data_IF_939846766412
#
_entry.id   IF_939846766412
#
_cell.length_a   1.000
_cell.length_b   1.000
_cell.length_c   1.000
_cell.angle_alpha   90.00
_cell.angle_beta   90.00
_cell.angle_gamma   90.00
#
_symmetry.space_group_name_H-M   'P 1'
#
loop_
_entity.id
_entity.type
_entity.pdbx_description
1 polymer ?
#
# COMPACT_ATOMS: atom_id res chain seq x y z
N UNK A 1 -13.69 -49.75 12.47
CA UNK A 1 -12.61 -48.89 12.49
C UNK A 1 -12.69 -47.58 12.94
N UNK A 2 -13.14 -46.88 11.84
CA UNK A 2 -13.80 -45.05 11.87
C UNK A 2 -14.40 -44.90 12.83
N UNK A 3 -15.76 -45.52 13.02
CA UNK A 3 -16.92 -44.69 14.05
C UNK A 3 -15.98 -45.25 15.90
N UNK A 4 -15.27 -46.25 15.42
CA UNK A 4 -14.84 -46.47 17.05
C UNK A 4 -14.10 -45.36 17.56
N UNK A 5 -12.81 -44.64 16.56
CA UNK A 5 -11.77 -43.73 16.95
C UNK A 5 -12.44 -42.68 17.13
N UNK A 6 -13.75 -42.48 15.89
CA UNK A 6 -14.44 -40.38 16.62
C UNK A 6 -15.15 -41.31 17.92
N UNK A 7 -15.60 -42.29 18.32
CA UNK A 7 -16.22 -42.23 19.71
C UNK A 7 -15.43 -41.88 20.59
N UNK A 8 -14.40 -42.69 20.64
CA UNK A 8 -12.88 -42.56 21.76
C UNK A 8 -12.51 -40.49 21.83
N UNK A 9 -12.61 -40.15 20.27
CA UNK A 9 -12.13 -38.75 20.04
C UNK A 9 -13.00 -38.20 21.14
N UNK A 10 -14.62 -37.86 20.74
CA UNK A 10 -15.50 -37.33 21.34
C UNK A 10 -15.45 -37.14 23.05
N UNK A 11 -15.39 -38.52 23.61
CA UNK A 11 -15.34 -38.78 24.58
C UNK A 11 -14.44 -38.16 25.34
N UNK A 12 -13.28 -38.24 24.53
CA UNK A 12 -11.93 -37.72 25.45
C UNK A 12 -11.87 -36.00 24.89
N UNK A 13 -12.30 -36.11 24.30
CA UNK A 13 -13.05 -34.10 23.82
C UNK A 13 -13.89 -33.90 24.99
N UNK A 14 -14.91 -34.81 25.33
CA UNK A 14 -15.97 -34.10 26.30
C UNK A 14 -15.44 -34.88 28.04
N UNK A 15 -14.38 -35.51 27.87
CA UNK A 15 -13.97 -35.28 29.51
C UNK A 15 -12.84 -34.74 29.48
N UNK A 16 -12.26 -33.38 28.40
CA UNK A 16 -11.17 -32.84 28.54
C UNK A 16 -12.35 -30.97 29.32
N UNK A 17 -13.72 -31.55 28.09
CA UNK A 17 -14.59 -29.89 28.75
C UNK A 17 -15.40 -30.29 30.16
N UNK A 18 -15.29 -31.22 30.03
CA UNK A 18 -16.02 -31.57 31.70
C UNK A 18 -14.86 -31.36 32.87
N UNK A 19 -13.79 -31.62 33.09
CA UNK A 19 -12.34 -31.25 33.49
C UNK A 19 -12.55 -30.02 33.87
N UNK A 20 -12.44 -29.46 32.14
CA UNK A 20 -12.03 -28.13 32.37
C UNK A 20 -13.30 -26.97 33.37
N UNK A 21 -13.82 -27.41 32.41
CA UNK A 21 -15.73 -26.78 33.30
C UNK A 21 -15.54 -27.14 35.30
N UNK A 22 -15.39 -28.43 35.34
CA UNK A 22 -14.53 -28.43 37.18
C UNK A 22 -13.67 -27.42 37.77
N UNK A 23 -12.89 -27.02 36.94
CA UNK A 23 -11.88 -26.34 37.19
C UNK A 23 -12.28 -25.04 37.26
N UNK A 24 -13.30 -24.53 36.95
CA UNK A 24 -13.87 -23.19 37.09
C UNK A 24 -14.40 -23.31 38.07
N UNK A 25 -15.49 -24.41 37.94
CA UNK A 25 -16.17 -24.52 39.55
C UNK A 25 -15.63 -24.18 40.87
N UNK A 26 -14.40 -24.56 40.79
CA UNK A 26 -13.17 -24.87 41.82
C UNK A 26 -13.30 -23.82 42.05
N UNK A 27 -12.16 -22.71 41.05
CA UNK A 27 -11.94 -21.34 40.89
C UNK A 27 -12.97 -20.63 41.87
N UNK A 28 -14.35 -20.85 41.22
CA UNK A 28 -15.56 -20.20 41.98
C UNK A 28 -15.83 -20.14 43.20
N UNK A 29 -14.95 -21.71 43.95
CA UNK A 29 -15.74 -21.67 45.51
C UNK A 29 -14.23 -21.10 46.53
N UNK A 30 -13.35 -20.97 45.50
CA UNK A 30 -12.14 -20.45 45.99
C UNK A 30 -12.41 -19.05 46.37
N UNK A 31 -12.98 -18.50 45.57
CA UNK A 31 -13.02 -17.09 45.19
C UNK A 31 -13.89 -16.16 46.14
N UNK A 32 -14.95 -16.96 46.55
CA UNK A 32 -16.07 -16.96 47.91
C UNK A 32 -15.57 -16.64 49.05
N UNK A 33 -14.50 -17.69 49.29
CA UNK A 33 -13.22 -17.76 50.74
C UNK A 33 -12.96 -17.03 51.24
N UNK A 34 -12.12 -15.89 50.37
CA UNK A 34 -11.06 -14.77 50.75
C UNK A 34 -11.96 -13.37 51.46
N UNK A 35 -12.34 -13.51 52.34
CA UNK A 35 -12.24 -12.26 53.11
C UNK A 35 -10.93 -12.59 54.13
N UNK A 36 -9.41 -11.71 53.76
CA UNK A 36 -8.70 -11.76 54.69
C UNK A 36 -7.50 -12.67 54.44
N UNK A 37 -6.36 -12.75 53.56
CA UNK A 37 -5.21 -13.52 53.16
C UNK A 37 -4.90 -13.38 50.96
N UNK A 38 -5.16 -12.24 50.87
CA UNK A 38 -4.84 -12.20 49.18
C UNK A 38 -3.82 -12.42 48.60
N UNK A 39 -2.17 -12.62 49.32
CA UNK A 39 -1.10 -12.99 48.74
C UNK A 39 -0.82 -14.43 48.58
N UNK A 40 -1.60 -15.60 49.18
CA UNK A 40 -0.74 -16.48 49.30
C UNK A 40 -1.59 -17.73 48.62
N UNK A 41 -2.67 -17.64 48.44
CA UNK A 41 -3.90 -18.53 47.52
C UNK A 41 -3.44 -17.90 46.40
N UNK A 42 -3.14 -16.68 45.35
CA UNK A 42 -2.20 -16.55 44.55
C UNK A 42 -0.89 -17.25 43.93
N UNK A 43 -0.33 -17.47 45.08
CA UNK A 43 1.10 -18.15 44.79
C UNK A 43 0.72 -19.37 44.62
N UNK A 44 -0.08 -20.26 45.33
CA UNK A 44 -0.35 -21.71 45.23
C UNK A 44 -1.55 -22.01 43.40
N UNK A 45 -2.14 -21.11 42.95
CA UNK A 45 -3.10 -20.98 42.04
C UNK A 45 -2.04 -20.52 41.04
N UNK A 46 -1.24 -20.04 40.80
CA UNK A 46 0.07 -19.72 40.08
C UNK A 46 1.25 -20.64 39.98
N UNK A 47 1.46 -21.48 40.63
CA UNK A 47 2.02 -22.81 40.87
C UNK A 47 1.27 -23.67 40.83
N UNK A 48 0.15 -24.15 40.70
CA UNK A 48 -0.90 -24.85 39.93
C UNK A 48 -0.70 -24.81 38.19
N UNK A 49 -0.98 -23.69 38.06
CA UNK A 49 -0.77 -23.51 36.48
C UNK A 49 0.28 -23.90 35.89
N UNK A 50 1.21 -23.27 36.66
CA UNK A 50 2.35 -23.56 35.94
C UNK A 50 2.94 -25.42 36.35
N UNK A 51 2.35 -25.86 37.06
CA UNK A 51 2.67 -27.80 37.24
C UNK A 51 2.11 -28.08 36.03
N UNK A 52 0.57 -27.66 35.97
CA UNK A 52 -0.61 -27.97 34.80
C UNK A 52 -0.40 -27.60 33.34
N UNK A 53 0.88 -26.39 33.17
CA UNK A 53 1.44 -25.93 32.31
C UNK A 53 2.73 -27.20 31.94
N UNK A 54 3.35 -27.43 32.88
CA UNK A 54 4.57 -28.41 32.66
C UNK A 54 4.19 -29.57 32.47
N UNK A 55 2.67 -30.20 33.46
CA UNK A 55 2.29 -31.62 32.60
C UNK A 55 1.48 -32.13 31.16
N UNK A 56 0.80 -31.03 30.93
CA UNK A 56 -0.04 -30.61 29.48
C UNK A 56 1.84 -30.70 28.33
N UNK A 57 2.56 -29.93 28.77
CA UNK A 57 3.65 -29.81 28.25
C UNK A 57 5.18 -31.02 28.19
N UNK A 58 5.06 -31.79 29.28
CA UNK A 58 5.92 -32.04 29.56
C UNK A 58 5.90 -33.47 28.95
N UNK A 59 5.58 -34.07 28.12
CA UNK A 59 5.82 -35.41 27.30
C UNK A 59 6.07 -34.98 25.91
N UNK A 60 5.47 -33.61 25.74
CA UNK A 60 6.65 -33.10 24.18
C UNK A 60 7.80 -32.41 24.37
N UNK A 61 8.92 -32.20 24.58
CA UNK A 61 10.00 -31.24 24.15
C UNK A 61 9.68 -30.75 23.00
N UNK A 62 9.41 -29.70 23.29
CA UNK A 62 9.80 -28.55 21.97
C UNK A 62 9.12 -27.12 22.66
N UNK A 63 10.06 -26.67 22.99
CA UNK A 63 10.32 -24.44 22.66
C UNK A 63 9.27 -24.47 21.88
N UNK A 64 8.12 -23.12 22.06
CA UNK A 64 7.04 -22.65 21.16
C UNK A 64 7.54 -21.99 20.06
N UNK A 65 9.61 -22.03 20.08
CA UNK A 65 9.95 -21.81 19.18
C UNK A 65 10.29 -23.00 18.18
N UNK A 66 9.89 -24.16 18.16
CA UNK A 66 9.67 -25.52 17.75
C UNK A 66 9.10 -25.61 16.74
N UNK A 67 7.75 -25.13 17.58
CA UNK A 67 5.96 -25.17 17.03
C UNK A 67 6.25 -24.42 15.65
N UNK A 68 6.63 -23.29 15.92
CA UNK A 68 6.48 -22.37 14.92
C UNK A 68 7.54 -23.19 13.26
N UNK A 69 8.43 -23.54 13.87
CA UNK A 69 9.22 -23.87 12.61
C UNK A 69 8.68 -24.95 12.56
N UNK A 70 8.31 -26.37 13.25
CA UNK A 70 7.39 -27.40 12.46
C UNK A 70 6.26 -26.95 11.87
N UNK A 71 5.70 -26.77 12.16
CA UNK A 71 4.71 -25.47 11.62
C UNK A 71 4.85 -24.88 10.06
N UNK A 72 6.16 -24.45 10.22
CA UNK A 72 6.91 -24.04 8.95
C UNK A 72 7.24 -25.25 7.92
N UNK A 73 7.36 -26.12 8.44
CA UNK A 73 7.97 -27.22 7.46
C UNK A 73 6.83 -28.51 7.31
N UNK A 74 5.58 -28.25 7.95
CA UNK A 74 4.60 -29.17 7.81
C UNK A 74 3.44 -28.65 6.58
N UNK A 75 3.47 -27.14 6.90
CA UNK A 75 3.28 -26.00 5.46
C UNK A 75 4.13 -27.14 4.43
N UNK A 76 4.24 -27.74 3.80
CA UNK A 76 5.47 -28.04 2.34
C UNK A 76 6.04 -26.72 1.61
N UNK A 77 7.06 -27.00 2.46
CA UNK A 77 8.16 -25.89 1.02
C UNK A 77 7.63 -26.45 0.07
N UNK A 78 6.70 -26.08 -1.08
CA UNK A 78 6.60 -25.51 -1.94
C UNK A 78 7.20 -24.61 -2.31
N UNK A 79 8.59 -24.40 -1.92
CA UNK A 79 9.04 -23.59 -2.53
C UNK A 79 9.26 -23.09 -3.71
N UNK A 80 7.43 -22.49 -3.98
CA UNK A 80 7.36 -22.09 -5.17
C UNK A 80 8.20 -21.79 -6.26
N UNK A 81 8.77 -22.45 -7.55
CA UNK A 81 9.65 -22.21 -8.63
C UNK A 81 9.73 -20.66 -8.58
N UNK A 82 11.33 -20.04 -8.07
CA UNK A 82 11.68 -18.62 -8.32
C UNK A 82 12.05 -18.53 -10.00
N UNK A 83 10.59 -18.09 -10.23
CA UNK A 83 10.37 -17.33 -11.68
C UNK A 83 11.97 -16.10 -12.10
N UNK A 84 12.54 -16.39 -12.53
CA UNK A 84 13.20 -15.02 -13.12
C UNK A 84 11.94 -14.16 -14.12
N UNK A 85 12.08 -12.67 -13.85
CA UNK A 85 11.11 -11.98 -14.81
C UNK A 85 11.05 -12.53 -16.03
N UNK A 86 11.72 -12.33 -16.86
CA UNK A 86 11.60 -13.06 -17.78
C UNK A 86 10.79 -14.56 -18.10
N UNK A 87 11.18 -15.17 -17.18
CA UNK A 87 10.12 -16.68 -16.87
C UNK A 87 8.60 -16.11 -16.47
N UNK A 88 8.50 -15.26 -15.34
CA UNK A 88 7.05 -14.67 -15.49
C UNK A 88 6.27 -14.33 -16.00
N UNK A 89 7.12 -13.41 -17.58
CA UNK A 89 6.64 -13.25 -18.61
C UNK A 89 6.16 -13.90 -19.28
N UNK A 90 6.84 -14.91 -19.67
CA UNK A 90 6.75 -16.46 -20.83
C UNK A 90 5.60 -17.21 -19.78
N UNK A 91 5.72 -17.21 -18.81
CA UNK A 91 4.50 -17.77 -18.30
C UNK A 91 2.79 -17.18 -18.68
N UNK A 92 3.09 -15.74 -18.60
CA UNK A 92 1.96 -15.05 -18.91
C UNK A 92 1.31 -15.28 -20.03
N UNK A 93 2.20 -15.18 -20.86
CA UNK A 93 1.90 -15.20 -22.41
C UNK A 93 1.50 -16.90 -22.85
N UNK A 94 2.08 -17.85 -22.02
CA UNK A 94 2.10 -19.33 -22.20
C UNK A 94 0.18 -19.16 -21.85
N UNK A 95 -0.17 -18.59 -20.60
CA UNK A 95 -1.31 -19.04 -20.43
C UNK A 95 -2.59 -17.82 -21.53
N UNK A 96 -2.28 -16.54 -21.97
CA UNK A 96 -2.73 -16.16 -23.08
C UNK A 96 -3.40 -16.86 -23.89
N UNK A 97 -2.16 -17.80 -24.58
CA UNK A 97 -3.02 -18.65 -25.68
C UNK A 97 -3.20 -19.99 -25.18
N UNK A 98 -3.82 -20.30 -23.72
CA UNK A 98 -4.47 -21.27 -23.21
C UNK A 98 -5.96 -20.74 -23.09
N UNK A 99 -6.97 -21.55 -23.65
CA UNK A 99 -8.02 -20.84 -23.97
C UNK A 99 -8.41 -21.43 -22.38
N UNK A 100 -9.33 -20.57 -21.49
CA UNK A 100 -9.88 -20.39 -20.65
C UNK A 100 -9.29 -20.41 -19.30
N UNK A 101 -8.09 -19.55 -19.49
CA UNK A 101 -6.78 -19.10 -17.92
C UNK A 101 -7.24 -17.52 -17.87
N UNK A 102 -6.21 -17.33 -19.16
CA UNK A 102 -6.82 -15.42 -18.72
C UNK A 102 -7.15 -15.20 -20.17
N UNK A 103 -8.01 -13.99 -20.07
CA UNK A 103 -8.38 -13.52 -20.69
C UNK A 103 -7.22 -12.08 -21.46
N UNK A 104 -7.27 -12.11 -22.80
CA UNK A 104 -6.11 -11.27 -23.27
C UNK A 104 -5.94 -9.36 -22.84
N UNK A 105 -7.04 -9.34 -22.09
CA UNK A 105 -6.50 -7.99 -21.24
C UNK A 105 -6.41 -8.04 -19.79
N UNK A 106 -6.68 -9.37 -19.30
CA UNK A 106 -6.29 -9.86 -18.03
C UNK A 106 -4.49 -9.66 -18.33
N UNK A 107 -4.50 -11.14 -19.59
CA UNK A 107 -2.77 -11.05 -19.93
C UNK A 107 -2.01 -9.27 -20.22
N UNK A 108 -2.89 -8.69 -20.28
CA UNK A 108 -2.18 -7.49 -21.07
C UNK A 108 -2.02 -6.81 -19.94
N UNK A 109 -2.67 -6.35 -18.65
CA UNK A 109 -2.62 -5.76 -17.29
C UNK A 109 -1.38 -6.56 -16.41
N UNK A 110 -1.02 -7.92 -16.60
CA UNK A 110 -0.39 -8.29 -16.11
C UNK A 110 0.89 -8.21 -16.24
N UNK A 111 1.32 -8.43 -17.61
CA UNK A 111 2.21 -8.12 -18.23
C UNK A 111 2.83 -6.71 -18.67
N UNK A 112 1.89 -5.90 -18.51
CA UNK A 112 2.13 -4.42 -18.00
C UNK A 112 2.48 -4.36 -16.52
N UNK A 113 2.03 -4.40 -15.56
CA UNK A 113 2.12 -4.76 -14.42
C UNK A 113 3.97 -5.07 -13.69
N UNK A 114 4.35 -6.08 -14.29
CA UNK A 114 5.17 -6.47 -14.69
C UNK A 114 6.34 -6.07 -15.10
N UNK A 115 6.05 -5.01 -16.37
CA UNK A 115 6.82 -3.90 -17.33
C UNK A 115 7.08 -2.46 -16.22
N UNK A 116 5.99 -2.60 -16.01
CA UNK A 116 6.25 -1.20 -14.55
C UNK A 116 6.62 -1.07 -13.87
N UNK A 117 6.99 -1.86 -13.13
CA UNK A 117 8.28 -1.75 -11.79
C UNK A 117 9.72 -1.39 -12.73
N UNK A 118 10.03 -1.35 -13.43
CA UNK A 118 11.29 -0.91 -14.40
C UNK A 118 11.24 0.11 -14.96
N UNK A 119 9.89 0.43 -15.36
CA UNK A 119 9.88 2.21 -16.23
C UNK A 119 10.34 3.14 -15.49
N UNK A 120 11.23 3.84 -16.27
CA UNK A 120 11.77 4.99 -15.80
C UNK A 120 10.93 5.84 -15.89
N UNK A 121 11.08 7.27 -14.91
CA UNK A 121 10.06 8.36 -15.49
C UNK A 121 10.39 9.29 -16.97
N UNK A 122 11.45 8.65 -17.48
CA UNK A 122 12.18 9.71 -18.77
C UNK A 122 11.30 8.83 -19.91
N UNK A 123 11.05 7.88 -19.79
CA UNK A 123 10.15 6.95 -21.15
C UNK A 123 8.40 7.54 -20.64
N UNK A 124 8.07 7.98 -19.57
CA UNK A 124 6.66 8.41 -19.96
C UNK A 124 6.14 9.55 -19.48
N UNK A 125 7.42 10.74 -19.10
CA UNK A 125 7.29 11.97 -19.10
C UNK A 125 6.69 13.00 -20.48
N UNK A 126 6.22 13.54 -20.60
CA UNK A 126 5.33 14.68 -21.50
C UNK A 126 6.63 15.54 -21.61
N UNK A 127 7.12 15.90 -22.74
CA UNK A 127 8.35 16.79 -23.44
C UNK A 127 7.98 18.37 -23.38
N UNK A 128 8.51 19.19 -22.38
CA UNK A 128 8.60 20.49 -22.48
C UNK A 128 7.46 21.30 -23.38
N UNK A 129 8.27 20.94 -24.77
CA UNK A 129 7.27 21.46 -26.33
C UNK A 129 5.63 20.94 -26.28
N UNK A 130 5.10 20.01 -25.53
CA UNK A 130 3.94 19.94 -25.71
C UNK A 130 3.45 20.18 -24.93
N UNK A 131 3.76 20.74 -23.41
CA UNK A 131 3.00 21.37 -22.44
C UNK A 131 2.34 22.35 -22.36
N UNK A 132 1.17 22.23 -22.57
CA UNK A 132 0.07 23.72 -22.30
C UNK A 132 0.17 24.34 -21.05
N UNK A 133 1.24 24.77 -21.47
CA UNK A 133 1.32 25.83 -19.80
C UNK A 133 1.11 27.80 -20.05
N UNK A 134 1.28 27.76 -18.76
CA UNK A 134 1.13 29.38 -18.76
C UNK A 134 2.49 29.90 -18.24
N UNK A 135 2.80 31.37 -18.88
CA UNK A 135 3.70 32.16 -18.21
C UNK A 135 3.33 32.99 -16.93
N UNK A 136 5.10 32.93 -16.23
CA UNK A 136 4.69 33.70 -14.79
C UNK A 136 3.83 35.17 -15.28
N UNK A 137 4.75 35.97 -16.01
CA UNK A 137 4.30 37.29 -16.22
C UNK A 137 3.45 37.89 -17.11
N UNK A 138 2.92 36.29 -17.65
CA UNK A 138 1.69 36.90 -18.80
C UNK A 138 0.43 37.42 -17.94
N UNK A 139 -0.16 38.27 -18.32
CA UNK A 139 -2.19 38.38 -18.48
C UNK A 139 -2.75 37.89 -18.33
N UNK A 140 -3.95 37.48 -17.83
CA UNK A 140 -4.78 36.50 -18.15
C UNK A 140 -5.71 37.38 -18.93
N UNK A 141 -6.23 37.13 -20.09
CA UNK A 141 -7.00 37.77 -20.74
C UNK A 141 -7.84 36.51 -21.74
N UNK A 142 -9.12 37.21 -22.25
CA UNK A 142 -10.05 36.03 -22.17
C UNK A 142 -9.83 35.01 -23.73
N UNK A 143 -9.13 35.30 -24.39
CA UNK A 143 -8.10 34.74 -25.50
C UNK A 143 -7.44 33.53 -24.73
N UNK A 144 -6.76 34.28 -23.75
CA UNK A 144 -5.52 33.21 -23.20
C UNK A 144 -6.21 31.80 -22.25
N UNK A 145 -7.50 32.60 -21.50
CA UNK A 145 -7.67 31.61 -21.09
C UNK A 145 -8.84 30.51 -21.67
N UNK A 146 -9.86 31.05 -22.90
CA UNK A 146 -10.14 29.91 -23.59
C UNK A 146 -8.96 28.92 -24.02
N UNK A 147 -7.83 29.33 -25.01
CA UNK A 147 -6.79 28.79 -25.36
C UNK A 147 -6.57 27.52 -24.22
N UNK A 148 -6.12 28.12 -22.94
CA UNK A 148 -5.72 27.32 -21.87
C UNK A 148 -6.71 26.13 -21.86
N UNK A 149 -8.46 26.32 -21.76
CA UNK A 149 -9.47 25.59 -21.77
C UNK A 149 -9.98 24.62 -22.59
N UNK A 150 -9.34 24.95 -23.87
CA UNK A 150 -9.72 24.15 -25.33
C UNK A 150 -8.29 22.97 -24.66
N UNK A 151 -7.28 23.65 -24.68
CA UNK A 151 -6.15 22.33 -24.31
C UNK A 151 -6.69 21.22 -23.19
N UNK A 152 -7.83 21.19 -22.37
CA UNK A 152 -8.47 20.00 -22.05
C UNK A 152 -8.26 19.45 -20.47
N UNK A 153 -6.52 20.64 -20.17
CA UNK A 153 -5.81 19.83 -18.70
C UNK A 153 -6.57 20.30 -17.71
N UNK A 154 -6.82 19.60 -16.45
CA UNK A 154 -7.28 20.10 -15.31
C UNK A 154 -5.88 21.23 -14.89
N UNK A 155 -4.35 20.31 -14.91
CA UNK A 155 -3.80 20.90 -14.02
C UNK A 155 -2.79 21.51 -15.23
N UNK A 156 -2.57 22.67 -15.07
CA UNK A 156 -1.76 24.14 -15.88
C UNK A 156 -0.42 24.46 -15.15
N UNK A 157 0.96 23.82 -15.70
CA UNK A 157 1.84 24.46 -15.26
C UNK A 157 1.81 26.15 -15.36
N UNK A 158 2.87 26.79 -14.44
CA UNK A 158 3.13 28.01 -14.48
C UNK A 158 4.94 27.65 -14.50
N UNK A 159 5.10 28.51 -16.53
CA UNK A 159 6.68 28.45 -16.52
C UNK A 159 7.08 29.74 -16.30
N UNK A 160 7.80 29.86 -16.00
CA UNK A 160 8.97 30.93 -16.14
C UNK A 160 10.61 30.54 -16.54
N UNK A 161 10.73 31.19 -17.74
CA UNK A 161 11.89 30.86 -18.72
C UNK A 161 12.77 31.69 -18.30
N UNK A 162 12.60 32.81 -17.38
CA UNK A 162 14.01 33.43 -17.01
C UNK A 162 14.67 32.53 -15.89
N UNK A 163 13.68 31.42 -15.35
CA UNK A 163 14.59 30.86 -14.09
C UNK A 163 14.82 29.58 -14.49
N UNK A 164 16.24 28.90 -14.04
CA UNK A 164 16.71 27.81 -14.36
C UNK A 164 15.53 26.59 -13.58
N UNK A 165 14.92 27.04 -13.40
CA UNK A 165 13.75 25.94 -12.77
C UNK A 165 12.16 25.87 -13.51
N UNK A 166 12.05 25.89 -14.79
CA UNK A 166 11.10 26.35 -16.13
C UNK A 166 10.10 26.39 -15.56
N UNK A 167 9.67 25.34 -14.42
CA UNK A 167 8.41 25.56 -14.17
C UNK A 167 8.32 25.88 -12.66
N UNK A 168 7.86 27.20 -12.18
CA UNK A 168 7.46 27.55 -10.73
C UNK A 168 6.46 27.31 -10.07
N UNK A 169 5.45 26.47 -10.90
CA UNK A 169 4.19 25.96 -9.61
C UNK A 169 2.93 25.33 -10.72
N UNK A 170 1.67 25.85 -9.82
CA UNK A 170 0.75 24.80 -10.86
C UNK A 170 -0.24 25.31 -10.28
N UNK A 171 -1.18 25.71 -11.50
CA UNK A 171 -2.38 26.07 -11.13
C UNK A 171 -3.43 24.79 -11.72
N UNK A 172 -5.09 25.46 -11.37
CA UNK A 172 -5.94 24.57 -11.85
C UNK A 172 -7.13 25.44 -12.21
N UNK A 173 -7.61 24.14 -13.50
CA UNK A 173 -8.72 25.50 -14.71
C UNK A 173 -9.47 25.51 -13.85
N UNK A 174 -9.80 25.01 -12.54
CA UNK A 174 -11.15 25.35 -12.02
C UNK A 174 -10.99 26.74 -11.08
N UNK A 175 -9.95 27.61 -10.81
CA UNK A 175 -9.31 28.19 -10.28
C UNK A 175 -9.31 29.55 -11.26
N UNK A 176 -8.95 29.02 -12.30
CA UNK A 176 -9.12 30.17 -13.21
C UNK A 176 -10.54 30.44 -13.60
N UNK A 177 -11.67 29.84 -13.94
CA UNK A 177 -12.67 29.74 -14.27
C UNK A 177 -13.54 30.85 -13.24
N UNK A 178 -12.93 30.74 -11.92
CA UNK A 178 -13.58 31.88 -11.24
C UNK A 178 -12.99 33.34 -11.51
N UNK A 179 -12.27 33.70 -12.11
CA UNK A 179 -11.60 34.56 -12.70
C UNK A 179 -12.45 35.59 -13.58
N UNK A 180 -12.94 36.99 -13.46
CA UNK A 180 -13.02 37.99 -14.63
C UNK A 180 -12.12 38.14 -15.26
N UNK A 181 -12.39 37.84 -16.84
CA UNK A 181 -11.41 37.83 -17.89
C UNK A 181 -11.14 39.33 -17.87
N UNK A 182 -11.74 40.58 -17.56
CA UNK A 182 -11.46 42.06 -18.11
C UNK A 182 -10.82 42.96 -16.81
N UNK A 183 -10.41 41.51 -16.12
CA UNK A 183 -9.58 42.22 -14.86
C UNK A 183 -7.97 42.12 -15.08
N UNK A 184 -7.57 41.84 -16.05
CA UNK A 184 -6.40 41.45 -16.72
C UNK A 184 -5.29 41.08 -14.98
N UNK A 185 -5.54 40.46 -14.76
CA UNK A 185 -5.07 40.03 -13.91
C UNK A 185 -3.69 38.97 -14.05
N UNK A 186 -2.30 38.77 -13.50
CA UNK A 186 -0.99 38.64 -13.86
C UNK A 186 -1.11 37.19 -13.42
N UNK A 187 -0.58 36.03 -14.01
CA UNK A 187 -0.58 34.65 -13.97
C UNK A 187 0.39 34.69 -12.43
N UNK A 188 0.98 35.41 -11.92
CA UNK A 188 2.27 35.72 -10.93
C UNK A 188 0.89 35.93 -9.78
N UNK A 189 0.11 36.75 -9.55
CA UNK A 189 -0.34 37.10 -8.44
C UNK A 189 -1.47 35.61 -8.50
N UNK A 190 -1.89 34.95 -9.57
CA UNK A 190 -2.83 33.81 -9.24
C UNK A 190 -2.05 32.89 -8.36
N UNK A 191 -0.21 32.78 -8.87
CA UNK A 191 -0.23 31.64 -8.42
C UNK A 191 0.18 31.85 -6.93
N UNK A 192 0.45 33.13 -6.73
CA UNK A 192 0.69 33.70 -5.23
C UNK A 192 -0.48 32.82 -4.60
N UNK A 193 -1.75 33.05 -4.70
CA UNK A 193 -3.39 32.93 -4.48
C UNK A 193 -3.58 31.36 -4.18
N UNK A 194 -3.44 30.91 -5.43
CA UNK A 194 -3.52 29.55 -5.43
C UNK A 194 -2.84 28.32 -6.02
N UNK A 195 -1.22 28.83 -5.84
CA UNK A 195 -0.45 28.50 -6.34
C UNK A 195 -0.45 26.71 -5.75
N UNK A 196 0.21 26.01 -6.16
CA UNK A 196 0.61 24.29 -5.88
C UNK A 196 1.85 24.38 -5.86
N UNK A 197 2.53 23.59 -4.98
CA UNK A 197 4.04 23.21 -4.80
C UNK A 197 4.14 21.94 -6.24
N UNK A 198 4.92 22.04 -6.46
CA UNK A 198 5.24 21.33 -7.60
C UNK A 198 6.26 20.31 -6.87
N UNK A 199 6.59 19.10 -7.46
CA UNK A 199 7.59 18.39 -6.62
C UNK A 199 8.03 17.36 -8.16
N UNK A 200 9.54 17.95 -8.39
CA UNK A 200 10.31 17.35 -8.88
C UNK A 200 10.97 16.17 -8.93
N UNK A 201 11.41 15.39 -9.74
CA UNK A 201 11.48 14.39 -9.93
C UNK A 201 12.14 14.40 -11.02
N UNK A 202 13.77 13.33 -10.40
CA UNK A 202 14.80 12.72 -11.35
C UNK A 202 14.13 12.02 -12.85
N UNK A 203 14.81 12.05 -13.96
CA UNK A 203 14.30 11.14 -14.90
C UNK A 203 14.40 9.81 -14.55
N UNK A 204 15.73 9.48 -13.74
CA UNK A 204 16.33 8.11 -13.28
C UNK A 204 15.42 7.17 -12.11
N UNK A 205 14.20 7.78 -11.79
CA UNK A 205 13.61 7.60 -10.81
C UNK A 205 12.89 6.01 -11.66
N UNK A 206 12.55 5.56 -10.66
CA UNK A 206 11.66 4.38 -11.03
C UNK A 206 10.18 4.88 -10.53
N UNK A 207 9.29 4.57 -12.01
CA UNK A 207 7.84 4.72 -11.93
C UNK A 207 7.60 3.77 -10.54
N UNK A 208 7.93 2.81 -10.04
CA UNK A 208 7.01 2.08 -8.77
C UNK A 208 7.29 3.55 -7.84
N UNK A 209 8.54 3.69 -7.76
CA UNK A 209 8.64 4.78 -6.35
C UNK A 209 7.73 5.41 -6.47
N UNK A 210 7.56 6.49 -7.93
CA UNK A 210 6.99 7.73 -8.12
C UNK A 210 5.26 7.33 -8.16
N UNK A 211 5.15 6.12 -8.61
CA UNK A 211 3.40 5.82 -7.79
C UNK A 211 3.59 5.68 -6.27
N UNK A 212 4.16 5.27 -5.68
CA UNK A 212 4.07 4.99 -4.18
C UNK A 212 4.14 6.55 -3.54
N UNK A 213 5.18 7.25 -4.37
CA UNK A 213 5.23 9.01 -3.64
C UNK A 213 3.71 9.53 -4.22
N UNK A 214 3.09 8.55 -4.92
CA UNK A 214 1.45 10.16 -5.03
C UNK A 214 0.53 9.04 -4.31
N UNK A 215 0.43 7.85 -4.07
CA UNK A 215 0.04 7.29 -3.22
C UNK A 215 -0.35 7.56 -1.93
N UNK A 216 0.58 7.54 -1.55
CA UNK A 216 1.68 8.18 -0.29
C UNK A 216 0.82 9.61 0.43
N UNK A 217 0.22 10.48 -0.82
CA UNK A 217 0.14 11.64 -0.37
C UNK A 217 1.22 12.68 -0.10
N UNK A 218 2.62 12.24 -0.92
CA UNK A 218 3.76 12.71 -0.17
C UNK A 218 4.17 13.64 -1.16
N UNK A 219 3.56 13.85 -2.45
CA UNK A 219 3.21 14.86 -3.27
C UNK A 219 1.35 14.93 -2.73
N UNK A 220 1.59 16.00 -2.01
CA UNK A 220 -0.18 16.70 -1.45
C UNK A 220 -1.23 16.59 -2.10
N UNK A 221 -1.57 16.35 -2.06
CA UNK A 221 -3.56 15.49 -2.81
C UNK A 221 -3.27 16.30 -4.84
N UNK A 222 -3.32 15.89 -5.40
CA UNK A 222 -3.25 16.88 -6.68
C UNK A 222 -2.03 17.49 -6.97
N UNK A 223 -0.67 17.04 -6.39
CA UNK A 223 0.46 18.01 -7.04
C UNK A 223 1.38 17.10 -8.14
N UNK A 224 0.54 16.48 -8.91
CA UNK A 224 1.20 15.74 -10.16
C UNK A 224 1.44 16.64 -11.21
N UNK A 225 2.69 17.46 -11.51
CA UNK A 225 3.22 17.50 -12.92
C UNK A 225 4.91 17.27 -13.02
N UNK A 226 5.08 16.86 -13.97
CA UNK A 226 6.45 16.20 -14.35
C UNK A 226 6.42 17.17 -15.53
N UNK A 227 7.57 17.58 -15.30
CA UNK A 227 8.61 17.78 -16.65
C UNK A 227 9.67 18.42 -16.43
N UNK A 228 10.59 17.86 -17.42
CA UNK A 228 11.93 18.09 -17.92
C UNK A 228 11.65 19.98 -18.01
N UNK A 229 12.66 20.42 -16.76
CA UNK A 229 13.40 21.58 -17.29
C UNK A 229 14.75 21.42 -17.95
N UNK A 230 14.30 21.54 -19.44
CA UNK A 230 15.71 21.46 -19.35
C UNK A 230 16.60 22.68 -20.33
N UNK A 231 17.09 23.42 -19.16
CA UNK A 231 17.95 24.39 -19.16
C UNK A 231 19.42 23.87 -18.90
N UNK A 232 20.03 22.67 -19.84
CA UNK A 232 21.24 22.60 -19.33
C UNK A 232 21.71 23.61 -20.02
N UNK A 233 22.40 24.55 -19.51
CA UNK A 233 23.37 25.70 -20.06
C UNK A 233 24.71 25.18 -19.99
#
# INVERSE_FOLDING_TARGET
MLRGMLLLLLLLLLLLLLLRGMMMLWAGEVLVGCRAGAAAAAAEVLLLLQRFCCYCWGRQGSHPAAAAAAAAAAAGEDLGTIYDRQQLRALVDYHDNVVHVLTSDEARILKGGLDFAFVRVDKVMTPLHRVCGLEIDTKLTFEKISKILSCGFSRIPVLDLASPQCIVGLLYVKDLALFDPYAEVVVRTLLHLFGRNVYAVDEDTALLDLLTAFKKGGLLPFSGLFVRCSTRV
#
